data_IF_985425946447
#
_entry.id   IF_985425946447
#
_cell.length_a   1.000
_cell.length_b   1.000
_cell.length_c   1.000
_cell.angle_alpha   90.00
_cell.angle_beta   90.00
_cell.angle_gamma   90.00
#
_symmetry.space_group_name_H-M   'P 1'
#
loop_
_entity.id
_entity.type
_entity.pdbx_description
1 polymer ?
#
# COMPACT_ATOMS: atom_id res chain seq x y z
N UNK A 1 -5.09 29.69 11.56
CA UNK A 1 -4.71 28.93 11.36
C UNK A 1 -3.76 28.41 12.05
N UNK A 2 -2.78 28.91 13.11
CA UNK A 2 -1.73 28.83 13.79
C UNK A 2 -2.89 27.85 14.98
N UNK A 3 -3.47 28.06 15.35
CA UNK A 3 -4.50 27.59 16.91
C UNK A 3 -4.96 25.94 15.93
N UNK A 4 -5.82 26.18 15.29
CA UNK A 4 -5.84 24.50 14.14
C UNK A 4 -4.86 23.95 14.45
N UNK A 5 -3.68 24.30 13.74
CA UNK A 5 -2.58 23.72 13.61
C UNK A 5 -2.05 23.24 15.10
N UNK A 6 -1.81 24.26 15.95
CA UNK A 6 -1.44 23.30 17.27
C UNK A 6 -1.86 22.18 17.75
N UNK A 7 -3.97 22.67 17.71
CA UNK A 7 -4.49 21.57 18.54
C UNK A 7 -4.06 20.16 17.13
N UNK A 8 -4.15 19.93 16.02
CA UNK A 8 -3.79 19.24 15.44
C UNK A 8 -2.33 18.10 15.53
N UNK A 9 -1.28 18.88 16.08
CA UNK A 9 0.01 18.76 16.73
C UNK A 9 -0.16 17.95 18.06
N UNK A 10 -1.18 18.28 18.56
CA UNK A 10 -1.93 17.44 20.05
C UNK A 10 -1.93 16.16 19.87
N UNK A 11 -3.16 16.51 18.79
CA UNK A 11 -3.82 14.99 18.42
C UNK A 11 -2.58 13.89 17.47
N UNK A 12 -1.68 14.32 16.72
CA UNK A 12 -0.95 13.65 15.93
C UNK A 12 0.30 13.48 16.41
N UNK A 13 0.31 13.79 17.80
CA UNK A 13 1.62 13.18 18.77
C UNK A 13 0.96 12.20 19.46
N UNK A 14 -0.37 11.70 19.06
CA UNK A 14 -1.00 10.29 19.34
C UNK A 14 -0.82 9.73 18.32
N UNK A 15 -0.96 7.98 18.78
CA UNK A 15 -0.49 6.85 17.92
C UNK A 15 -2.01 6.68 17.93
N UNK A 16 -2.23 5.91 16.21
CA UNK A 16 -4.28 5.21 16.00
C UNK A 16 -3.87 4.45 15.47
N UNK A 17 -5.14 3.48 16.18
CA UNK A 17 -5.34 1.97 16.15
C UNK A 17 -5.66 1.92 14.23
N UNK A 18 -6.19 2.94 13.84
CA UNK A 18 -6.65 3.09 12.63
C UNK A 18 -6.83 4.28 12.01
N UNK A 19 -6.04 4.39 10.74
CA UNK A 19 -6.27 5.76 10.10
C UNK A 19 -6.84 5.69 8.59
N UNK A 20 -8.10 6.06 8.52
CA UNK A 20 -8.91 5.91 7.22
C UNK A 20 -9.05 7.05 6.15
N UNK A 21 -8.56 6.68 5.11
CA UNK A 21 -9.34 7.82 4.10
C UNK A 21 -10.17 7.49 3.21
N UNK A 22 -11.20 7.70 2.77
CA UNK A 22 -11.88 7.51 1.51
C UNK A 22 -12.78 8.73 0.98
N UNK A 23 -12.87 8.04 -0.30
CA UNK A 23 -12.46 9.28 -0.97
C UNK A 23 -12.22 10.83 -0.29
N UNK A 24 -11.22 10.64 -0.50
CA UNK A 24 -10.26 12.31 0.36
C UNK A 24 -9.66 12.42 -0.80
N UNK A 25 -9.63 14.12 -0.59
CA UNK A 25 -9.02 14.65 -2.13
C UNK A 25 -7.90 15.68 -1.06
N UNK A 26 -6.83 15.12 -1.81
CA UNK A 26 -5.93 15.92 -0.98
C UNK A 26 -5.21 16.90 -2.11
N UNK A 27 -5.42 18.21 -1.07
CA UNK A 27 -5.08 19.72 -1.51
C UNK A 27 -3.66 19.96 -1.24
N UNK A 28 -2.97 19.99 -2.35
CA UNK A 28 -1.52 20.39 -2.17
C UNK A 28 -1.19 21.53 -1.02
N UNK A 29 -1.79 22.54 -1.21
CA UNK A 29 -1.46 24.12 -0.96
C UNK A 29 -2.11 23.28 1.48
N UNK A 30 -3.32 22.58 0.97
CA UNK A 30 -3.62 22.07 2.64
C UNK A 30 -2.38 20.65 3.36
N UNK A 31 -1.60 20.18 2.74
CA UNK A 31 -0.49 19.17 3.19
C UNK A 31 0.24 20.35 3.37
N UNK A 32 0.99 21.37 2.99
CA UNK A 32 1.89 22.27 3.04
C UNK A 32 1.80 22.85 4.49
N UNK A 33 0.57 23.43 4.24
CA UNK A 33 0.19 24.65 5.69
C UNK A 33 0.21 23.42 6.88
N UNK A 34 -0.74 22.42 6.98
CA UNK A 34 -0.45 21.66 7.88
C UNK A 34 0.36 20.45 8.69
N UNK A 35 1.14 20.41 7.23
CA UNK A 35 2.30 19.78 7.81
C UNK A 35 3.57 20.26 7.82
N UNK A 36 3.91 20.95 6.50
CA UNK A 36 5.33 21.55 6.66
C UNK A 36 5.64 22.52 6.81
N UNK A 37 4.36 23.73 7.20
CA UNK A 37 4.51 24.95 8.25
C UNK A 37 5.24 25.18 9.32
N UNK A 38 5.94 24.15 9.88
CA UNK A 38 6.48 24.43 11.04
C UNK A 38 7.57 25.23 11.34
N UNK A 39 7.72 26.03 11.30
CA UNK A 39 9.07 27.67 11.01
C UNK A 39 9.48 27.40 12.35
N UNK A 40 9.68 26.90 13.28
CA UNK A 40 9.99 26.53 14.84
C UNK A 40 10.55 24.93 15.19
N UNK A 41 10.34 24.04 14.43
CA UNK A 41 10.90 22.88 14.88
C UNK A 41 11.69 22.24 13.38
N UNK A 42 10.96 22.68 12.34
CA UNK A 42 11.29 21.91 10.99
C UNK A 42 10.86 20.84 10.61
N UNK A 43 10.14 19.95 11.70
CA UNK A 43 9.71 18.84 11.20
C UNK A 43 8.01 18.84 11.30
N UNK A 44 7.82 17.89 9.88
CA UNK A 44 6.44 17.48 9.24
C UNK A 44 5.72 17.49 10.25
N UNK A 45 4.73 17.65 10.50
CA UNK A 45 3.82 16.85 10.83
C UNK A 45 3.93 15.09 10.58
N UNK A 46 3.32 14.75 11.19
CA UNK A 46 3.51 12.56 10.61
C UNK A 46 2.27 12.38 11.35
N UNK A 47 1.36 11.45 10.79
CA UNK A 47 0.45 10.44 11.37
C UNK A 47 0.91 9.29 11.73
N UNK A 48 0.69 8.41 12.59
CA UNK A 48 1.39 7.48 13.27
C UNK A 48 0.53 6.68 13.69
N UNK A 49 0.95 5.29 12.65
CA UNK A 49 -0.80 4.05 13.15
C UNK A 49 -0.19 3.06 12.95
N UNK A 50 -1.51 1.97 13.19
CA UNK A 50 -1.17 0.55 13.77
C UNK A 50 -1.78 0.19 12.02
N UNK A 51 -2.53 0.67 11.33
CA UNK A 51 -3.41 0.65 10.39
C UNK A 51 -3.49 1.52 9.18
N UNK A 52 -3.29 1.77 8.09
CA UNK A 52 -3.64 2.95 7.19
C UNK A 52 -4.62 2.23 6.00
N UNK A 53 -5.81 2.50 6.04
CA UNK A 53 -6.72 2.19 4.84
C UNK A 53 -6.64 3.61 3.98
N UNK A 54 -6.63 3.16 2.85
CA UNK A 54 -6.79 4.57 1.59
C UNK A 54 -7.28 3.86 0.67
N UNK A 55 -8.37 4.64 -0.10
CA UNK A 55 -8.97 4.27 -0.59
C UNK A 55 -9.70 5.64 -1.69
N UNK A 56 -8.82 5.86 -3.17
CA UNK A 56 -9.02 7.32 -3.69
C UNK A 56 -9.65 7.07 -5.28
N UNK A 57 -10.68 7.88 -5.72
CA UNK A 57 -11.25 7.73 -7.08
C UNK A 57 -11.07 8.58 -7.94
N UNK A 58 -10.04 9.58 -7.26
CA UNK A 58 -9.92 10.75 -8.45
C UNK A 58 -8.31 10.80 -9.28
N UNK A 59 -8.30 11.97 -9.98
CA UNK A 59 -7.28 12.29 -11.05
C UNK A 59 -5.82 13.12 -10.27
N UNK A 60 -6.01 13.12 -9.09
CA UNK A 60 -4.44 13.82 -8.49
C UNK A 60 -4.18 12.98 -7.31
N UNK A 61 -3.95 11.34 -8.10
CA UNK A 61 -3.36 10.41 -7.38
C UNK A 61 -1.78 10.65 -7.24
N UNK A 62 -1.42 11.64 -7.54
CA UNK A 62 0.63 11.98 -7.44
C UNK A 62 0.40 12.52 -5.78
N UNK A 63 -0.38 13.55 -5.65
CA UNK A 63 -0.52 14.37 -4.43
C UNK A 63 -0.77 13.10 -3.12
N UNK A 64 -1.57 12.17 -3.55
CA UNK A 64 -1.52 10.95 -2.33
C UNK A 64 -0.61 10.39 -2.42
N UNK A 65 0.68 9.92 -2.98
CA UNK A 65 1.63 9.48 -2.78
C UNK A 65 2.56 10.58 -2.20
N UNK A 66 2.97 11.42 -2.74
CA UNK A 66 3.96 12.52 -1.79
C UNK A 66 2.59 12.62 -0.50
N UNK A 67 1.89 12.14 -0.01
CA UNK A 67 1.38 12.31 1.21
C UNK A 67 1.56 10.79 1.97
N UNK A 68 1.20 10.21 1.18
CA UNK A 68 1.40 8.66 2.14
C UNK A 68 3.05 8.28 2.19
N UNK A 69 4.08 9.07 1.54
CA UNK A 69 5.35 8.46 2.03
C UNK A 69 5.38 9.77 2.94
N UNK A 70 5.20 10.88 2.90
CA UNK A 70 6.22 11.94 3.36
C UNK A 70 5.37 12.04 4.79
N UNK A 71 4.37 11.79 5.24
CA UNK A 71 3.47 12.06 6.33
C UNK A 71 2.61 11.27 7.06
N UNK A 72 2.93 9.99 6.25
CA UNK A 72 1.92 8.38 7.09
C UNK A 72 3.23 7.74 7.51
N UNK A 73 3.52 7.11 8.74
CA UNK A 73 3.92 6.30 8.98
C UNK A 73 2.58 5.08 9.44
N UNK A 74 2.62 3.68 9.23
CA UNK A 74 1.97 2.99 9.51
C UNK A 74 3.39 1.82 9.96
N UNK A 75 3.09 1.43 11.48
CA UNK A 75 4.40 0.65 12.21
C UNK A 75 3.63 -0.87 12.58
N UNK A 76 3.31 -2.20 11.67
CA UNK A 76 2.64 -2.78 12.75
C UNK A 76 3.50 -3.33 13.82
N UNK A 77 3.18 -2.88 14.87
CA UNK A 77 3.98 -4.07 16.10
C UNK A 77 2.85 -4.71 16.95
N UNK A 78 2.10 -5.66 16.46
CA UNK A 78 1.40 -6.78 16.94
C UNK A 78 -0.06 -7.24 16.46
N UNK A 79 -0.35 -8.48 17.29
CA UNK A 79 -1.58 -9.23 17.14
C UNK A 79 -2.51 -8.60 16.39
N UNK A 80 -2.70 -9.92 15.84
CA UNK A 80 -4.36 -10.32 14.73
C UNK A 80 -5.15 -10.43 15.52
N UNK A 81 -5.53 -9.77 16.35
CA UNK A 81 -6.75 -10.34 17.11
C UNK A 81 -8.28 -9.92 17.07
N UNK A 82 -8.27 -8.64 15.78
CA UNK A 82 -9.61 -8.37 15.08
C UNK A 82 -9.86 -8.82 14.25
N UNK A 83 -10.87 -9.68 13.93
CA UNK A 83 -11.17 -10.17 12.52
C UNK A 83 -12.20 -8.84 12.05
N UNK A 84 -11.96 -7.90 11.11
CA UNK A 84 -12.85 -7.30 10.44
C UNK A 84 -12.54 -6.43 9.45
N UNK A 85 -12.75 -7.15 8.07
CA UNK A 85 -12.45 -6.23 6.72
C UNK A 85 -11.25 -5.53 6.11
N UNK A 86 -10.28 -4.92 7.30
CA UNK A 86 -8.73 -5.08 6.66
C UNK A 86 -7.94 -4.95 7.42
N UNK A 87 -7.22 -6.43 7.18
CA UNK A 87 -5.88 -7.28 7.91
C UNK A 87 -4.93 -6.34 7.69
N UNK A 88 -4.66 -5.16 7.00
CA UNK A 88 -3.43 -4.67 6.38
C UNK A 88 -2.76 -3.50 7.06
N UNK A 89 -1.80 -3.63 7.15
CA UNK A 89 -1.12 -2.48 7.56
C UNK A 89 -1.36 -1.32 6.99
N UNK A 90 -1.20 -1.19 5.27
CA UNK A 90 -1.59 -0.49 4.57
C UNK A 90 -1.98 -0.98 3.34
N UNK A 91 -3.22 -0.57 3.11
CA UNK A 91 -4.80 -1.06 1.96
C UNK A 91 -4.62 0.21 1.31
N UNK A 92 -4.49 0.13 -0.05
CA UNK A 92 -4.35 0.92 -1.22
C UNK A 92 -5.26 0.14 -2.39
N UNK A 93 -7.04 1.12 -2.21
CA UNK A 93 -7.43 0.58 -3.21
C UNK A 93 -7.77 1.65 -4.25
N UNK A 94 -7.68 1.47 -5.35
CA UNK A 94 -7.44 2.15 -6.91
C UNK A 94 -8.62 1.64 -7.39
N UNK A 95 -9.00 2.82 -8.44
CA UNK A 95 -10.25 2.40 -9.38
C UNK A 95 -9.57 2.34 -10.61
N UNK A 96 -8.88 3.26 -11.03
CA UNK A 96 -7.99 3.11 -12.29
C UNK A 96 -6.16 2.92 -12.34
N UNK A 97 -6.35 2.15 -13.76
CA UNK A 97 -5.14 1.48 -13.43
C UNK A 97 -3.97 2.66 -13.82
N UNK A 98 -4.03 3.74 -13.91
CA UNK A 98 -3.45 4.84 -14.09
C UNK A 98 -2.38 4.70 -13.17
N UNK A 99 -2.73 4.52 -12.01
CA UNK A 99 -2.17 4.63 -10.74
C UNK A 99 -1.36 3.41 -9.85
N UNK A 100 -0.93 2.64 -10.44
CA UNK A 100 0.21 1.38 -10.79
C UNK A 100 1.57 1.77 -11.01
N UNK A 101 1.54 3.19 -11.39
CA UNK A 101 2.98 3.78 -10.87
C UNK A 101 3.20 4.32 -9.88
N UNK A 102 2.36 4.88 -9.01
CA UNK A 102 2.42 5.38 -7.56
C UNK A 102 2.36 4.20 -6.98
N UNK A 103 1.58 3.57 -7.18
CA UNK A 103 1.87 1.76 -5.91
C UNK A 103 3.12 1.76 -6.43
N UNK A 104 3.41 1.25 -7.29
CA UNK A 104 4.41 0.67 -7.46
C UNK A 104 5.93 1.12 -7.28
N UNK A 105 5.73 2.67 -7.07
CA UNK A 105 6.69 3.74 -6.15
C UNK A 105 6.98 3.57 -4.64
N UNK A 106 5.82 3.37 -4.11
CA UNK A 106 5.00 2.74 -2.58
C UNK A 106 5.55 1.48 -2.12
N UNK A 107 5.09 0.67 -3.03
CA UNK A 107 6.13 -0.60 -3.29
C UNK A 107 7.54 -0.68 -2.88
N UNK A 108 8.46 -0.25 -4.47
CA UNK A 108 9.77 0.10 -4.13
C UNK A 108 10.44 0.45 -3.34
N UNK A 109 9.76 1.38 -2.32
CA UNK A 109 10.78 2.61 -1.91
C UNK A 109 10.40 2.76 -0.09
N UNK A 110 8.89 2.42 -0.34
CA UNK A 110 8.08 2.19 0.95
C UNK A 110 8.68 1.08 2.17
N UNK A 111 9.58 0.56 2.34
CA UNK A 111 10.06 -0.25 3.43
C UNK A 111 9.86 0.13 4.69
N UNK A 112 10.40 1.79 4.72
CA UNK A 112 11.24 2.06 5.75
C UNK A 112 9.39 2.23 6.68
N UNK A 113 8.53 2.57 5.50
CA UNK A 113 7.11 3.19 6.94
C UNK A 113 6.27 2.29 6.46
N UNK A 114 6.59 0.83 5.05
CA UNK A 114 5.24 -0.08 5.45
C UNK A 114 5.81 -1.44 5.70
N UNK A 115 5.56 -2.46 6.49
CA UNK A 115 5.88 -3.39 6.03
C UNK A 115 5.03 -4.91 5.70
N UNK A 116 3.81 -4.48 5.36
CA UNK A 116 2.89 -5.20 4.78
C UNK A 116 2.03 -3.80 4.07
N UNK A 117 2.32 -3.92 2.46
CA UNK A 117 1.25 -3.11 1.44
C UNK A 117 -0.42 -4.54 0.85
N UNK A 118 -1.52 -3.97 0.71
CA UNK A 118 -2.12 -4.68 -0.03
C UNK A 118 -2.90 -3.93 -1.01
N UNK A 119 -2.73 -4.11 -2.22
CA UNK A 119 -3.11 -3.39 -2.89
C UNK A 119 -4.36 -3.97 -4.25
N UNK A 120 -5.07 -3.44 -4.74
CA UNK A 120 -6.09 -4.07 -6.12
C UNK A 120 -4.94 -4.52 -7.00
N UNK A 121 -4.99 -5.81 -7.40
CA UNK A 121 -4.14 -6.24 -8.79
C UNK A 121 -4.54 -5.86 -9.91
N UNK A 122 -3.64 -5.12 -10.40
CA UNK A 122 -3.47 -4.74 -12.14
C UNK A 122 -2.10 -5.13 -12.78
N UNK A 123 -2.52 -6.05 -13.62
CA UNK A 123 -1.75 -6.34 -14.72
C UNK A 123 -0.29 -5.54 -15.07
N UNK A 124 -0.36 -4.07 -15.12
CA UNK A 124 0.67 -2.89 -15.28
C UNK A 124 1.74 -3.57 -14.03
N UNK A 125 0.58 -3.04 -12.40
CA UNK A 125 1.09 -3.17 -11.77
C UNK A 125 2.51 -4.43 -11.49
N UNK A 126 1.46 -5.67 -11.31
CA UNK A 126 2.36 -7.10 -11.68
C UNK A 126 4.02 -7.16 -12.34
N UNK A 127 3.63 -6.69 -13.27
CA UNK A 127 4.55 -6.79 -14.23
C UNK A 127 5.58 -5.54 -14.24
N UNK A 128 5.45 -4.87 -13.45
CA UNK A 128 6.68 -3.38 -12.94
C UNK A 128 7.06 -3.95 -11.67
N UNK A 129 6.21 -5.09 -10.92
CA UNK A 129 7.02 -5.33 -9.72
C UNK A 129 7.90 -6.54 -9.97
N UNK A 130 7.22 -7.82 -11.20
CA UNK A 130 8.47 -8.93 -11.36
C UNK A 130 9.54 -8.49 -11.88
N UNK A 131 9.63 -7.23 -12.99
CA UNK A 131 10.76 -6.62 -14.03
C UNK A 131 11.62 -5.81 -12.75
N UNK A 132 10.99 -5.48 -11.93
CA UNK A 132 11.91 -4.66 -10.82
C UNK A 132 12.70 -5.78 -9.79
N UNK A 133 12.20 -6.55 -9.42
CA UNK A 133 12.75 -7.98 -8.44
C UNK A 133 13.49 -8.75 -9.47
N UNK A 134 13.38 -8.65 -10.77
CA UNK A 134 14.41 -9.46 -12.06
C UNK A 134 15.85 -8.26 -12.07
N UNK A 135 15.64 -7.25 -11.97
CA UNK A 135 16.54 -6.67 -12.69
C UNK A 135 17.44 -5.88 -11.46
N UNK A 136 16.80 -5.54 -10.43
CA UNK A 136 17.26 -5.07 -9.14
C UNK A 136 18.59 -5.69 -8.55
N UNK A 137 19.48 -4.77 -8.14
CA UNK A 137 20.63 -5.73 -7.38
C UNK A 137 20.26 -5.51 -6.75
N UNK A 138 19.41 -4.39 -5.27
CA UNK A 138 18.96 -4.20 -4.38
C UNK A 138 17.73 -3.87 -4.24
N UNK A 139 17.20 -4.95 -3.13
CA UNK A 139 15.62 -4.82 -2.41
C UNK A 139 15.18 -4.49 -1.75
N UNK A 140 16.28 -4.11 -0.80
CA UNK A 140 16.46 -3.58 0.73
C UNK A 140 15.51 -2.45 1.05
N UNK A 141 14.92 -1.12 0.29
CA UNK A 141 13.60 -0.47 0.33
C UNK A 141 12.34 -1.24 -0.40
N UNK A 142 12.29 -2.52 -0.76
CA UNK A 142 10.86 -2.78 -1.07
C UNK A 142 10.55 -3.20 -0.15
N UNK A 143 8.86 -3.37 -0.13
CA UNK A 143 8.35 -3.56 1.35
C UNK A 143 7.90 -5.22 1.28
N UNK A 144 8.08 -5.42 2.21
CA UNK A 144 9.04 -7.15 2.46
C UNK A 144 7.42 -8.08 2.50
N UNK A 145 6.22 -7.56 2.50
CA UNK A 145 5.13 -8.04 2.34
C UNK A 145 3.99 -7.47 1.30
N UNK A 146 3.65 -7.70 0.08
CA UNK A 146 3.15 -7.31 -0.96
C UNK A 146 1.85 -8.47 -0.79
N UNK A 147 0.72 -7.51 -0.57
CA UNK A 147 -0.70 -8.53 -1.25
C UNK A 147 -1.62 -7.49 -1.94
N UNK A 148 -1.81 -8.71 -3.39
CA UNK A 148 -2.72 -8.22 -3.97
C UNK A 148 -4.17 -8.90 -3.78
N UNK A 149 -4.77 -7.74 -3.74
CA UNK A 149 -6.41 -8.43 -3.81
C UNK A 149 -7.20 -8.00 -5.03
N UNK A 150 -7.72 -8.66 -5.65
CA UNK A 150 -9.11 -8.29 -6.46
C UNK A 150 -9.76 -9.58 -7.24
N UNK A 151 -11.06 -8.53 -7.88
CA UNK A 151 -11.69 -9.96 -9.04
C UNK A 151 -10.88 -9.91 -10.19
N UNK A 152 -10.50 -11.31 -10.46
CA UNK A 152 -9.70 -12.03 -11.60
C UNK A 152 -10.88 -12.25 -12.28
N UNK A 153 -10.84 -11.66 -13.53
CA UNK A 153 -12.12 -11.96 -14.54
C UNK A 153 -11.01 -13.54 -15.09
N UNK A 154 -11.46 -14.65 -15.79
CA UNK A 154 -10.78 -15.71 -15.97
C UNK A 154 -10.29 -16.11 -17.08
N UNK A 155 -10.04 -14.80 -17.79
CA UNK A 155 -8.63 -14.31 -18.88
C UNK A 155 -7.35 -14.26 -18.06
N UNK A 156 -7.51 -13.67 -16.80
CA UNK A 156 -6.20 -13.19 -15.91
C UNK A 156 -5.75 -14.61 -15.31
N UNK A 157 -6.59 -15.23 -15.26
CA UNK A 157 -6.35 -16.72 -14.23
C UNK A 157 -5.83 -17.77 -15.16
N UNK A 158 -5.46 -17.42 -16.31
CA UNK A 158 -4.74 -18.25 -17.46
C UNK A 158 -3.17 -17.65 -17.21
N UNK A 159 -3.30 -16.15 -17.03
CA UNK A 159 -1.82 -15.51 -17.36
C UNK A 159 -1.14 -15.87 -16.02
N UNK A 160 -1.76 -16.03 -14.48
CA UNK A 160 -1.34 -16.04 -13.58
C UNK A 160 -1.09 -17.92 -13.32
N UNK A 161 -1.78 -18.69 -13.47
CA UNK A 161 -1.60 -19.82 -14.13
C UNK A 161 -0.60 -20.50 -15.12
N UNK A 162 0.12 -19.66 -15.87
CA UNK A 162 0.99 -19.99 -16.87
C UNK A 162 1.89 -18.93 -16.47
N UNK A 163 2.14 -18.13 -15.67
CA UNK A 163 3.07 -17.86 -14.95
C UNK A 163 3.87 -18.51 -13.79
N UNK A 164 2.79 -19.24 -13.06
CA UNK A 164 2.82 -20.25 -12.09
C UNK A 164 4.10 -21.71 -12.94
N UNK A 165 3.16 -21.78 -14.14
CA UNK A 165 3.97 -22.53 -14.69
C UNK A 165 5.82 -22.27 -15.34
N UNK A 166 6.05 -20.90 -15.91
CA UNK A 166 6.98 -20.88 -16.08
C UNK A 166 7.96 -20.73 -14.98
N UNK A 167 7.67 -20.89 -13.76
CA UNK A 167 8.20 -19.67 -12.60
C UNK A 167 9.54 -20.63 -12.45
N UNK A 168 10.59 -20.57 -13.42
CA UNK A 168 12.01 -20.67 -13.09
C UNK A 168 12.75 -19.65 -13.02
N UNK A 169 12.30 -18.31 -12.43
CA UNK A 169 12.85 -17.33 -12.40
C UNK A 169 12.32 -16.07 -11.00
N UNK A 170 12.05 -16.35 -9.89
CA UNK A 170 11.80 -15.41 -8.77
C UNK A 170 13.20 -15.92 -7.98
N UNK A 171 13.74 -15.19 -7.85
CA UNK A 171 15.08 -14.90 -6.97
C UNK A 171 15.07 -15.98 -5.24
N UNK A 172 15.75 -16.62 -5.69
CA UNK A 172 15.78 -17.24 -3.89
C UNK A 172 15.60 -16.73 -2.98
N UNK A 173 15.56 -15.19 -3.31
CA UNK A 173 15.43 -14.35 -1.65
C UNK A 173 13.76 -13.80 -1.72
N UNK A 174 12.90 -14.42 -2.85
CA UNK A 174 11.39 -14.33 -2.72
C UNK A 174 10.48 -16.00 -2.41
N UNK A 175 9.68 -15.91 -1.57
CA UNK A 175 8.42 -16.75 -1.64
C UNK A 175 7.25 -16.42 -2.19
N UNK A 176 6.81 -16.75 -3.26
CA UNK A 176 5.46 -16.73 -3.79
C UNK A 176 4.29 -17.52 -3.37
N UNK A 177 3.25 -16.97 -2.70
CA UNK A 177 1.87 -18.09 -2.28
C UNK A 177 0.89 -17.26 -2.79
N UNK A 178 0.35 -18.21 -3.32
CA UNK A 178 -1.24 -18.11 -4.28
C UNK A 178 -2.17 -18.47 -3.62
N UNK A 179 -3.12 -18.02 -2.68
CA UNK A 179 -4.17 -18.27 -2.27
C UNK A 179 -5.39 -18.00 -3.40
N UNK A 180 -6.82 -19.13 -3.39
CA UNK A 180 -7.83 -19.18 -4.47
C UNK A 180 -9.11 -19.39 -3.40
N UNK A 181 -9.65 -18.04 -2.55
CA UNK A 181 -10.64 -18.13 -1.97
C UNK A 181 -12.29 -18.47 -2.76
N UNK A 182 -12.84 -19.38 -2.93
CA UNK A 182 -14.16 -19.05 -3.11
C UNK A 182 -15.12 -18.94 -2.04
N UNK A 183 -15.71 -17.72 -2.21
CA UNK A 183 -16.91 -16.73 -1.50
C UNK A 183 -18.10 -17.24 -1.82
N UNK A 184 -18.08 -18.25 -1.73
CA UNK A 184 -19.67 -18.84 -1.49
C UNK A 184 -20.23 -18.97 -3.24
N UNK A 185 -21.30 -20.38 -3.64
CA UNK A 185 -21.70 -20.44 -4.85
C UNK A 185 -21.87 -19.96 -5.62
N UNK A 186 -22.22 -18.64 -5.67
CA UNK A 186 -22.84 -17.41 -6.38
C UNK A 186 -21.68 -16.15 -7.12
N UNK A 187 -20.25 -16.17 -6.14
CA UNK A 187 -19.76 -14.94 -6.41
C UNK A 187 -17.92 -15.33 -7.25
N UNK A 188 -18.10 -13.98 -7.98
CA UNK A 188 -16.37 -14.44 -8.78
C UNK A 188 -15.17 -14.72 -7.76
N UNK A 189 -14.24 -15.86 -8.44
CA UNK A 189 -13.35 -15.78 -7.96
C UNK A 189 -11.94 -14.41 -6.63
N UNK A 190 -12.54 -14.56 -5.42
CA UNK A 190 -11.30 -13.98 -4.86
C UNK A 190 -9.72 -14.63 -4.85
N UNK A 191 -8.59 -13.80 -5.65
CA UNK A 191 -7.34 -14.49 -5.53
C UNK A 191 -6.80 -13.63 -4.72
N UNK A 192 -5.92 -13.90 -3.76
CA UNK A 192 -5.02 -13.40 -2.69
C UNK A 192 -3.36 -13.52 -3.59
N UNK A 193 -2.57 -13.01 -4.23
CA UNK A 193 -1.29 -13.37 -4.45
C UNK A 193 -0.49 -12.63 -3.52
N UNK A 194 0.59 -13.28 -2.55
CA UNK A 194 1.14 -12.85 -1.70
C UNK A 194 2.81 -12.67 -2.29
N UNK A 195 3.19 -11.89 -2.29
CA UNK A 195 4.89 -12.11 -2.40
C UNK A 195 5.31 -11.29 -1.37
N UNK A 196 6.70 -12.06 -0.36
CA UNK A 196 7.11 -12.37 1.06
C UNK A 196 8.54 -12.03 0.38
N UNK A 197 9.29 -11.53 1.02
CA UNK A 197 11.14 -11.50 1.09
C UNK A 197 11.36 -12.25 1.98
N UNK A 198 12.47 -13.40 1.85
CA UNK A 198 13.02 -13.99 2.84
C UNK A 198 14.13 -13.42 3.28
N UNK A 199 14.07 -13.88 4.70
CA UNK A 199 15.27 -13.25 5.25
C UNK A 199 16.47 -14.04 4.90
#
# INVERSE_FOLDING_TARGET
MKIARYLLEQVFKCFFELVCFQRAIFNPKFIELLFDENKTTKIPLQINSNRAFMKFCNKNSECFLTFAMNYLISNHQGSRTYPLTYPNQFTIYSENEKNAIEIFEILTNGANKFSKVCCNYSVLLHDLIVQHIETSKDLSKMVKEIEFRGFIGPTYTNRIINYQLSNKYIPAIYNKQVHCTYINENYVPVFEIIIKRIK
#
